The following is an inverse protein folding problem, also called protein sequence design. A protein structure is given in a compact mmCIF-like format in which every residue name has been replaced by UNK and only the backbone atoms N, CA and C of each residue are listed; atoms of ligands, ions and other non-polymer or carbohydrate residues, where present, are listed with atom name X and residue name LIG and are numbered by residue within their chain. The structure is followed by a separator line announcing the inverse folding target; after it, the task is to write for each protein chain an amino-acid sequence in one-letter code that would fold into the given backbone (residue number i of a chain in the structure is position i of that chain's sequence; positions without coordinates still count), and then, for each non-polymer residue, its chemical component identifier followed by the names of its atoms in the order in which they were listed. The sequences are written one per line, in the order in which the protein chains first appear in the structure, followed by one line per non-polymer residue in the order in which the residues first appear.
data_IF_116170343150
#
_entry.id   IF_116170343150
#
_cell.length_a   1.000
_cell.length_b   1.000
_cell.length_c   1.000
_cell.angle_alpha   90.00
_cell.angle_beta   90.00
_cell.angle_gamma   90.00
#
_symmetry.space_group_name_H-M   'P 1'
#
loop_
_entity.id
_entity.type
_entity.pdbx_description
1 polymer ?
#
# COMPACT_ATOMS: atom_id res chain seq x y z
N UNK A 1 -22.64 -4.80 -63.22
CA UNK A 1 -23.17 -3.15 -63.15
C UNK A 1 -22.97 -2.99 -61.85
N UNK A 2 -22.96 -2.29 -61.41
CA UNK A 2 -22.71 -0.63 -61.84
C UNK A 2 -21.32 0.17 -61.90
N UNK A 3 -20.86 0.60 -63.16
CA UNK A 3 -19.41 1.91 -63.07
C UNK A 3 -19.91 2.99 -61.87
N UNK A 4 -18.69 3.62 -61.52
CA UNK A 4 -18.65 5.05 -61.04
C UNK A 4 -17.24 5.29 -61.83
N UNK A 5 -17.09 6.55 -62.31
CA UNK A 5 -16.42 7.36 -62.99
C UNK A 5 -14.91 7.89 -62.53
N UNK A 6 -13.96 7.72 -63.31
CA UNK A 6 -12.66 8.57 -63.44
C UNK A 6 -13.30 10.32 -62.93
N UNK A 7 -12.16 10.67 -62.28
CA UNK A 7 -11.09 11.94 -62.28
C UNK A 7 -12.14 13.89 -62.37
N UNK A 8 -11.81 14.07 -61.33
CA UNK A 8 -10.72 15.35 -61.61
C UNK A 8 -10.63 16.00 -59.98
N UNK A 9 -9.37 16.48 -60.19
CA UNK A 9 -8.88 18.36 -59.33
C UNK A 9 -7.67 17.51 -57.79
N UNK A 10 -6.78 17.05 -58.28
CA UNK A 10 -5.83 17.20 -56.96
C UNK A 10 -4.50 18.02 -56.83
N UNK A 11 -4.59 19.16 -57.14
CA UNK A 11 -4.10 20.12 -57.57
C UNK A 11 -4.32 21.46 -56.45
N UNK A 12 -5.51 21.68 -55.98
CA UNK A 12 -6.28 22.34 -54.97
C UNK A 12 -5.09 22.29 -53.16
N UNK A 13 -5.69 20.93 -53.45
CA UNK A 13 -5.47 20.04 -51.61
C UNK A 13 -4.53 20.48 -51.20
N UNK A 14 -3.51 20.50 -51.78
CA UNK A 14 -1.50 20.51 -51.22
C UNK A 14 -1.47 22.32 -51.05
N UNK A 15 -2.05 23.38 -51.11
CA UNK A 15 -1.44 24.59 -50.47
C UNK A 15 -2.49 24.92 -49.05
N UNK A 16 -3.72 24.18 -48.66
CA UNK A 16 -4.47 24.50 -47.75
C UNK A 16 -3.63 23.59 -46.45
N UNK A 17 -3.23 22.55 -46.83
CA UNK A 17 -2.24 21.81 -45.60
C UNK A 17 -0.97 22.57 -45.50
N UNK A 18 -0.22 22.97 -45.84
CA UNK A 18 0.86 23.67 -45.99
C UNK A 18 0.89 24.86 -45.02
N UNK A 19 -0.34 25.53 -45.60
CA UNK A 19 -0.71 26.90 -44.89
C UNK A 19 -0.99 26.87 -43.37
N UNK A 20 -1.72 25.36 -43.10
CA UNK A 20 -2.21 25.20 -41.68
C UNK A 20 -1.19 24.52 -40.50
N UNK A 21 -0.11 23.93 -41.22
CA UNK A 21 0.77 23.29 -40.53
C UNK A 21 1.97 24.50 -40.07
N UNK A 22 2.03 25.81 -40.78
CA UNK A 22 3.01 26.58 -40.38
C UNK A 22 2.56 27.39 -38.89
N UNK A 23 1.18 27.83 -38.59
CA UNK A 23 0.53 28.48 -37.85
C UNK A 23 0.56 27.43 -36.37
N UNK A 24 0.34 26.42 -36.68
CA UNK A 24 0.53 25.22 -35.28
C UNK A 24 1.77 25.48 -34.27
N UNK A 25 2.82 25.82 -35.78
CA UNK A 25 3.81 25.39 -34.86
C UNK A 25 4.63 26.51 -34.16
N UNK A 26 3.75 27.64 -35.01
CA UNK A 26 4.23 29.01 -34.14
C UNK A 26 3.51 29.31 -32.86
N UNK A 27 2.57 28.55 -32.30
CA UNK A 27 1.64 28.56 -31.22
C UNK A 27 1.98 27.94 -30.33
N UNK A 28 2.71 26.26 -30.49
CA UNK A 28 3.32 25.42 -29.46
C UNK A 28 5.00 25.86 -29.20
N UNK A 29 5.74 27.21 -30.32
CA UNK A 29 6.63 27.34 -29.29
C UNK A 29 6.28 28.72 -28.61
N UNK A 30 5.62 29.43 -28.43
CA UNK A 30 4.80 30.17 -27.53
C UNK A 30 4.69 29.52 -26.33
N UNK A 31 3.85 28.85 -26.29
CA UNK A 31 3.03 28.02 -24.89
C UNK A 31 4.84 27.26 -24.55
N UNK A 32 5.40 26.64 -24.87
CA UNK A 32 6.97 26.30 -24.20
C UNK A 32 7.72 27.13 -23.49
N UNK A 33 7.80 28.44 -24.51
CA UNK A 33 8.16 30.07 -23.41
C UNK A 33 7.66 30.17 -22.31
N UNK A 34 5.90 30.09 -22.40
CA UNK A 34 6.30 31.01 -21.73
C UNK A 34 5.87 29.51 -19.49
N UNK A 35 6.08 28.43 -19.84
CA UNK A 35 6.24 27.35 -19.08
C UNK A 35 7.95 27.05 -18.09
N UNK A 36 8.50 28.00 -19.19
CA UNK A 36 10.30 27.96 -18.57
C UNK A 36 9.96 29.40 -17.27
N UNK A 37 9.24 29.56 -17.30
CA UNK A 37 9.08 31.12 -16.48
C UNK A 37 8.88 31.09 -15.22
N UNK A 38 8.14 30.12 -14.46
CA UNK A 38 7.51 29.67 -13.82
C UNK A 38 7.93 29.32 -12.38
N UNK A 39 9.43 28.74 -12.02
CA UNK A 39 9.88 28.53 -10.67
C UNK A 39 10.67 29.31 -9.89
N UNK A 40 10.71 30.95 -10.08
CA UNK A 40 11.24 31.65 -9.41
C UNK A 40 10.52 32.00 -7.79
N UNK A 41 9.04 31.68 -7.36
CA UNK A 41 8.71 32.15 -6.33
C UNK A 41 8.33 31.00 -5.25
N UNK A 42 9.29 30.43 -5.01
CA UNK A 42 9.14 29.24 -3.50
C UNK A 42 10.36 28.90 -3.35
N UNK A 43 11.31 30.39 -3.05
CA UNK A 43 12.57 29.86 -1.69
C UNK A 43 12.88 31.48 -1.14
N UNK A 44 11.96 31.82 0.12
CA UNK A 44 12.26 31.94 1.27
C UNK A 44 11.39 30.63 2.61
N UNK A 45 12.51 30.20 3.24
CA UNK A 45 14.12 30.90 3.68
C UNK A 45 13.92 31.97 5.22
N UNK A 46 13.57 30.91 5.95
CA UNK A 46 13.94 32.10 7.58
C UNK A 46 14.75 31.23 8.39
N UNK A 47 16.13 31.63 8.69
CA UNK A 47 16.87 30.65 9.40
C UNK A 47 16.81 32.18 10.49
N UNK A 48 16.51 31.61 11.76
CA UNK A 48 17.25 32.79 13.19
C UNK A 48 17.26 31.66 14.22
N UNK A 49 18.73 31.22 14.87
CA UNK A 49 18.31 31.16 16.28
C UNK A 49 19.55 31.71 16.76
N UNK A 50 20.18 31.82 18.28
CA UNK A 50 19.50 31.92 19.37
C UNK A 50 19.18 33.00 20.47
N UNK A 51 18.46 32.73 21.39
CA UNK A 51 18.73 33.18 22.65
C UNK A 51 17.77 33.13 23.48
N UNK A 52 18.23 33.20 24.91
CA UNK A 52 17.55 32.02 26.37
C UNK A 52 17.03 32.98 27.12
N UNK A 53 15.70 33.03 27.61
CA UNK A 53 15.07 32.84 28.77
C UNK A 53 13.94 32.18 28.99
N UNK A 54 14.02 31.45 30.21
CA UNK A 54 12.51 31.43 30.77
C UNK A 54 11.41 32.23 30.73
N UNK A 55 10.02 32.29 30.71
CA UNK A 55 9.09 32.52 31.28
C UNK A 55 7.53 32.02 30.61
N UNK A 56 7.22 31.19 31.43
CA UNK A 56 5.66 30.59 31.03
C UNK A 56 5.02 31.69 30.17
N UNK A 57 4.18 30.88 28.89
CA UNK A 57 3.13 32.23 28.51
C UNK A 57 2.75 30.88 27.79
N UNK A 58 1.23 30.48 28.17
CA UNK A 58 0.33 29.15 27.47
C UNK A 58 -0.72 29.76 26.35
N UNK A 59 0.79 29.67 25.09
CA UNK A 59 -0.12 29.63 23.85
C UNK A 59 -0.75 29.03 23.55
N UNK A 60 -2.08 29.01 23.08
CA UNK A 60 -2.85 28.08 22.34
C UNK A 60 -2.27 27.81 20.99
N UNK A 61 -1.62 26.41 21.15
CA UNK A 61 -1.48 25.55 19.93
C UNK A 61 -2.83 25.30 19.42
N UNK A 62 -3.07 26.33 18.68
CA UNK A 62 -4.51 25.96 17.33
C UNK A 62 -4.26 24.33 17.08
N UNK A 63 -5.05 23.83 17.87
CA UNK A 63 -5.25 22.55 17.52
C UNK A 63 -5.75 22.28 15.61
N UNK A 64 -4.89 21.74 15.11
CA UNK A 64 -5.28 21.80 13.64
C UNK A 64 -5.50 20.20 13.78
N UNK A 65 -6.87 20.04 14.42
CA UNK A 65 -7.35 18.82 14.05
C UNK A 65 -7.65 18.77 12.50
N UNK A 66 -6.55 17.88 12.31
CA UNK A 66 -6.61 16.56 11.41
C UNK A 66 -8.25 16.22 11.17
N UNK A 67 -8.67 16.62 10.34
CA UNK A 67 -10.32 16.12 10.32
C UNK A 67 -9.85 14.62 10.01
N UNK A 68 -10.26 13.70 10.86
CA UNK A 68 -10.13 12.39 11.47
C UNK A 68 -11.01 11.53 9.68
N UNK A 69 -10.13 11.18 9.02
CA UNK A 69 -10.63 10.71 8.22
C UNK A 69 -11.81 9.68 8.00
N UNK A 70 -12.70 9.85 7.26
CA UNK A 70 -13.96 9.48 7.47
C UNK A 70 -13.79 8.11 7.01
N UNK A 71 -14.73 7.04 7.49
CA UNK A 71 -14.59 5.61 6.99
C UNK A 71 -14.82 5.26 5.72
N UNK A 72 -15.55 6.26 5.10
CA UNK A 72 -16.39 5.72 3.60
C UNK A 72 -17.22 4.79 3.72
N UNK A 73 -18.04 4.12 4.77
CA UNK A 73 -18.61 2.53 4.67
C UNK A 73 -19.79 3.62 5.55
N UNK A 74 -21.30 2.31 5.07
CA UNK A 74 -22.50 2.88 5.67
C UNK A 74 -22.32 2.87 7.77
N UNK A 75 -22.07 4.08 7.89
CA UNK A 75 -22.34 4.34 9.69
C UNK A 75 -23.63 3.37 10.30
N UNK A 76 -24.69 2.98 9.65
CA UNK A 76 -25.42 2.13 10.12
C UNK A 76 -25.53 0.81 8.74
N UNK A 77 -25.96 0.14 9.19
CA UNK A 77 -26.32 -1.44 7.85
C UNK A 77 -26.71 -2.34 9.19
N UNK A 78 -27.90 -3.34 8.77
CA UNK A 78 -28.45 -4.31 9.21
C UNK A 78 -28.12 -5.55 8.15
N UNK A 79 -27.21 -6.10 8.10
CA UNK A 79 -27.14 -7.83 7.47
C UNK A 79 -27.93 -8.70 8.17
N UNK A 80 -28.66 -8.59 9.10
CA UNK A 80 -29.56 -9.94 9.26
C UNK A 80 -29.12 -11.32 10.35
N UNK A 81 -28.20 -11.18 10.68
CA UNK A 81 -27.14 -11.81 11.47
C UNK A 81 -26.08 -13.10 10.40
N UNK A 82 -26.27 -12.60 9.35
CA UNK A 82 -25.02 -13.02 8.07
C UNK A 82 -24.05 -13.43 8.54
N UNK A 83 -23.46 -14.53 8.04
CA UNK A 83 -22.14 -15.33 8.27
C UNK A 83 -21.12 -14.60 7.41
N UNK A 84 -20.07 -13.92 7.82
CA UNK A 84 -18.81 -13.54 7.09
C UNK A 84 -17.99 -14.32 7.14
N UNK A 85 -17.55 -14.81 6.05
CA UNK A 85 -16.50 -16.18 6.61
C UNK A 85 -15.01 -15.53 6.06
N UNK A 86 -13.96 -15.54 6.46
CA UNK A 86 -12.45 -15.22 6.01
C UNK A 86 -11.55 -16.20 6.06
N UNK A 87 -10.99 -16.83 4.91
CA UNK A 87 -9.99 -17.55 5.15
C UNK A 87 -8.64 -16.77 5.48
N UNK A 88 -7.75 -17.64 6.16
CA UNK A 88 -6.42 -17.11 6.66
C UNK A 88 -5.15 -18.47 6.25
N UNK A 89 -4.53 -17.76 5.10
CA UNK A 89 -3.72 -19.30 4.76
C UNK A 89 -2.10 -18.56 4.53
N UNK A 90 -1.60 -19.01 4.76
CA UNK A 90 0.02 -19.20 4.83
C UNK A 90 1.15 -19.35 5.78
N UNK A 91 2.73 -19.67 5.82
CA UNK A 91 3.31 -19.40 6.64
C UNK A 91 3.43 -19.11 8.11
N UNK A 92 3.41 -17.72 7.28
CA UNK A 92 2.46 -16.80 9.02
C UNK A 92 1.29 -16.53 8.78
N UNK A 93 0.41 -17.10 9.33
CA UNK A 93 -1.19 -16.92 9.24
C UNK A 93 -1.90 -17.49 10.97
N UNK A 94 -2.59 -16.22 11.03
CA UNK A 94 -2.62 -16.54 12.80
C UNK A 94 -4.32 -16.31 12.13
N UNK A 95 -4.90 -16.40 13.53
CA UNK A 95 -6.54 -16.22 13.57
C UNK A 95 -6.62 -14.82 13.96
N UNK A 96 -6.42 -13.80 13.63
CA UNK A 96 -6.44 -12.15 13.69
C UNK A 96 -8.20 -11.78 14.32
N UNK A 97 -9.22 -12.96 14.26
CA UNK A 97 -10.72 -12.31 14.46
C UNK A 97 -10.57 -13.68 15.66
N UNK A 98 -10.39 -14.35 16.38
CA UNK A 98 -10.61 -15.01 17.02
C UNK A 98 -9.99 -14.85 18.13
N UNK A 99 -10.18 -13.52 18.73
CA UNK A 99 -9.29 -12.80 20.39
C UNK A 99 -11.21 -12.95 21.09
N UNK A 100 -10.69 -12.66 22.53
CA UNK A 100 -11.80 -12.95 23.35
C UNK A 100 -11.64 -11.24 24.25
N UNK A 101 -12.86 -10.82 24.94
CA UNK A 101 -12.65 -9.66 25.79
C UNK A 101 -11.74 -9.14 26.75
N UNK A 102 -11.40 -10.43 27.29
CA UNK A 102 -10.29 -9.78 28.63
C UNK A 102 -8.70 -9.98 28.20
N UNK A 103 -8.24 -9.81 27.17
CA UNK A 103 -6.97 -10.43 27.13
C UNK A 103 -6.27 -9.02 27.32
N UNK A 104 -5.30 -9.23 28.37
CA UNK A 104 -4.12 -8.62 28.88
C UNK A 104 -3.16 -7.92 27.72
N UNK A 105 -2.85 -8.50 26.50
CA UNK A 105 -2.31 -8.13 25.61
C UNK A 105 -2.94 -6.75 25.13
N UNK A 106 -2.70 -5.53 24.84
CA UNK A 106 -2.95 -4.86 24.05
C UNK A 106 -3.41 -4.66 22.45
N UNK A 107 -2.93 -5.36 22.05
CA UNK A 107 -2.57 -6.14 20.24
C UNK A 107 -4.03 -7.04 20.12
N UNK A 108 -4.52 -7.79 21.00
CA UNK A 108 -5.31 -8.93 21.11
C UNK A 108 -6.82 -8.01 21.39
N UNK A 109 -6.62 -7.25 22.62
CA UNK A 109 -7.65 -6.54 22.99
C UNK A 109 -8.27 -5.41 21.98
N UNK A 110 -7.09 -4.97 21.35
CA UNK A 110 -7.96 -3.89 20.22
C UNK A 110 -8.60 -4.76 19.06
N UNK A 111 -7.78 -6.16 19.13
CA UNK A 111 -8.79 -6.92 17.27
C UNK A 111 -10.35 -7.52 17.93
N UNK A 112 -10.00 -7.99 19.26
CA UNK A 112 -11.68 -7.80 19.54
C UNK A 112 -12.60 -7.01 19.71
N UNK A 113 -12.08 -5.67 20.11
CA UNK A 113 -12.85 -4.61 19.89
C UNK A 113 -13.30 -4.49 18.35
N UNK A 114 -12.22 -4.39 17.47
CA UNK A 114 -12.67 -3.87 15.81
C UNK A 114 -13.17 -5.33 15.36
N UNK A 115 -13.53 -6.71 15.77
CA UNK A 115 -13.98 -7.51 15.89
C UNK A 115 -16.04 -7.11 15.96
N UNK A 116 -15.80 -7.02 17.06
CA UNK A 116 -16.99 -6.52 18.13
C UNK A 116 -17.85 -6.04 17.84
N UNK A 117 -16.81 -4.22 17.53
CA UNK A 117 -18.02 -3.59 16.57
C UNK A 117 -18.57 -3.72 15.57
N UNK A 118 -17.92 -4.22 14.38
CA UNK A 118 -18.09 -4.62 13.54
C UNK A 118 -19.32 -5.55 13.31
N UNK A 119 -19.16 -6.52 13.90
CA UNK A 119 -20.44 -7.40 14.02
C UNK A 119 -21.77 -6.93 14.37
N UNK A 120 -21.64 -6.01 15.70
CA UNK A 120 -22.70 -5.12 16.25
C UNK A 120 -23.07 -4.16 15.33
N UNK A 121 -22.53 -2.81 14.70
CA UNK A 121 -22.96 -2.07 13.75
C UNK A 121 -23.65 -2.16 12.67
N UNK A 122 -22.90 -3.92 12.09
CA UNK A 122 -23.62 -4.20 10.61
C UNK A 122 -24.62 -5.45 10.92
N UNK A 123 -24.84 -6.30 12.00
CA UNK A 123 -25.50 -7.16 12.48
C UNK A 123 -24.77 -8.14 12.04
N UNK A 124 -23.88 -8.87 11.81
CA UNK A 124 -22.97 -10.15 11.22
C UNK A 124 -22.19 -10.71 11.87
N UNK A 125 -21.97 -11.91 11.76
CA UNK A 125 -21.10 -12.96 12.43
C UNK A 125 -19.60 -13.25 11.82
N UNK A 126 -18.97 -12.68 12.27
CA UNK A 126 -17.43 -12.92 11.46
C UNK A 126 -16.75 -14.16 11.99
N UNK A 127 -16.48 -15.08 10.91
CA UNK A 127 -15.79 -16.78 11.23
C UNK A 127 -14.66 -16.66 10.37
N UNK A 128 -13.21 -17.07 10.77
CA UNK A 128 -12.34 -17.21 10.59
C UNK A 128 -11.49 -18.61 10.38
N UNK A 129 -11.26 -18.66 9.49
CA UNK A 129 -10.63 -20.70 9.36
C UNK A 129 -9.08 -20.30 9.04
N UNK A 130 -8.36 -20.33 9.95
CA UNK A 130 -6.98 -20.32 9.62
C UNK A 130 -5.85 -21.92 8.93
N UNK A 131 -5.51 -21.59 8.02
CA UNK A 131 -5.06 -22.41 7.56
C UNK A 131 -3.38 -22.72 7.56
N UNK A 132 -3.04 -22.06 8.60
CA UNK A 132 -1.30 -21.78 8.48
C UNK A 132 -0.76 -23.46 8.10
N UNK A 133 0.27 -23.07 6.98
CA UNK A 133 0.83 -23.97 6.29
C UNK A 133 2.15 -23.62 5.44
N UNK A 134 2.49 -24.36 4.27
CA UNK A 134 3.27 -23.19 3.36
C UNK A 134 2.56 -22.85 2.34
N UNK A 135 3.20 -21.80 1.40
CA UNK A 135 2.80 -21.26 0.65
C UNK A 135 3.48 -21.16 -0.55
N UNK A 136 3.07 -21.81 -1.76
CA UNK A 136 4.41 -22.03 -3.11
C UNK A 136 3.80 -21.87 -4.03
N UNK A 137 2.32 -21.62 -4.37
CA UNK A 137 1.06 -20.82 -5.14
C UNK A 137 0.34 -21.86 -5.82
N UNK A 138 0.78 -23.07 -4.83
CA UNK A 138 -0.36 -24.32 -4.85
C UNK A 138 -0.65 -24.72 -3.32
N UNK A 139 -0.17 -23.80 -2.62
CA UNK A 139 -0.23 -24.03 -1.11
C UNK A 139 -2.08 -24.01 -0.83
N UNK A 140 -2.22 -24.26 0.35
CA UNK A 140 -3.94 -24.72 1.12
C UNK A 140 -4.54 -23.28 0.53
N UNK A 141 -3.63 -21.70 1.06
CA UNK A 141 -4.76 -20.74 0.11
C UNK A 141 -5.29 -21.22 -0.87
N UNK A 142 -4.29 -21.41 -1.84
CA UNK A 142 -4.89 -21.35 -3.38
C UNK A 142 -5.47 -22.39 -3.51
N UNK A 143 -5.41 -23.86 -3.17
CA UNK A 143 -6.22 -24.98 -3.12
C UNK A 143 -7.80 -24.63 -2.70
N UNK A 144 -7.77 -24.00 -1.17
CA UNK A 144 -9.47 -23.56 -0.71
C UNK A 144 -9.68 -23.11 -1.80
N UNK A 145 -9.42 -21.50 -2.41
CA UNK A 145 -10.47 -20.98 -3.22
C UNK A 145 -10.46 -21.30 -4.16
N UNK A 146 -9.47 -21.78 -4.82
CA UNK A 146 -9.47 -22.60 -6.55
C UNK A 146 -11.16 -23.77 -6.13
N UNK A 147 -10.97 -24.32 -4.60
CA UNK A 147 -11.96 -25.47 -4.88
C UNK A 147 -13.55 -25.02 -5.07
N UNK A 148 -13.43 -24.12 -3.43
CA UNK A 148 -14.36 -22.98 -3.63
C UNK A 148 -15.17 -22.37 -4.98
N UNK A 149 -14.20 -21.77 -6.00
CA UNK A 149 -14.72 -21.40 -7.21
C UNK A 149 -15.29 -22.63 -7.98
N UNK A 150 -14.56 -23.62 -8.12
CA UNK A 150 -14.90 -24.36 -9.10
C UNK A 150 -15.94 -25.57 -9.14
N UNK A 151 -16.48 -25.71 -7.66
CA UNK A 151 -17.56 -26.11 -6.88
C UNK A 151 -18.82 -25.30 -7.32
N UNK A 152 -18.76 -23.85 -7.26
CA UNK A 152 -19.53 -22.94 -7.31
C UNK A 152 -19.99 -22.25 -5.86
N UNK A 153 -19.23 -22.29 -4.82
CA UNK A 153 -19.34 -22.16 -3.57
C UNK A 153 -18.93 -21.09 -3.24
N UNK A 154 -19.57 -20.12 -2.67
CA UNK A 154 -19.43 -18.91 -2.22
C UNK A 154 -19.16 -19.10 -0.14
N UNK A 155 -18.29 -19.77 -0.17
CA UNK A 155 -17.38 -20.30 1.23
C UNK A 155 -16.72 -19.47 1.75
N UNK A 156 -16.06 -18.47 1.13
CA UNK A 156 -15.64 -17.35 2.00
C UNK A 156 -15.30 -15.97 1.29
N UNK A 157 -16.27 -14.67 1.70
CA UNK A 157 -16.35 -13.29 1.54
C UNK A 157 -14.49 -12.67 1.92
N UNK A 158 -13.83 -13.18 2.24
CA UNK A 158 -12.54 -12.44 2.34
C UNK A 158 -11.05 -12.92 2.28
N UNK A 159 -10.16 -13.10 2.09
CA UNK A 159 -8.84 -14.25 2.14
C UNK A 159 -7.41 -13.17 2.66
N UNK A 160 -7.20 -13.98 3.17
CA UNK A 160 -5.72 -13.23 4.11
C UNK A 160 -4.89 -14.46 3.73
N UNK A 161 -4.13 -13.97 2.45
CA UNK A 161 -3.22 -15.37 1.79
C UNK A 161 -2.00 -15.04 1.06
N UNK A 162 -0.96 -16.02 1.63
CA UNK A 162 0.32 -15.12 1.74
C UNK A 162 0.56 -15.34 0.10
N UNK A 163 1.67 -14.41 -0.05
CA UNK A 163 2.15 -13.98 -1.19
C UNK A 163 2.09 -14.43 -2.46
N UNK A 164 3.27 -15.96 -2.28
CA UNK A 164 3.27 -16.97 -3.47
C UNK A 164 1.86 -17.33 -3.79
N UNK A 165 0.51 -17.98 -2.97
CA UNK A 165 -0.61 -18.54 -3.45
C UNK A 165 -1.50 -17.43 -3.74
N UNK A 166 -1.41 -16.03 -3.56
CA UNK A 166 -2.31 -15.41 -3.83
C UNK A 166 -1.89 -14.77 -4.96
N UNK A 167 -0.59 -14.30 -5.25
CA UNK A 167 -0.04 -13.98 -6.50
C UNK A 167 -0.93 -15.14 -8.03
N UNK A 168 -0.79 -16.18 -7.87
CA UNK A 168 -1.34 -17.79 -8.17
C UNK A 168 -2.62 -17.09 -8.83
N UNK A 169 -3.75 -17.14 -7.37
CA UNK A 169 -5.25 -16.67 -7.63
C UNK A 169 -5.13 -15.31 -8.63
N UNK A 170 -4.29 -14.52 -8.42
CA UNK A 170 -4.44 -13.17 -9.33
C UNK A 170 -4.29 -13.31 -11.06
N UNK A 171 -2.73 -14.23 -11.14
CA UNK A 171 -2.63 -14.92 -12.77
C UNK A 171 -3.49 -15.90 -13.11
N UNK A 172 -4.47 -16.32 -11.98
CA UNK A 172 -5.92 -17.53 -12.54
C UNK A 172 -7.10 -16.91 -13.04
N UNK A 173 -7.11 -15.61 -12.76
CA UNK A 173 -8.41 -14.66 -12.76
C UNK A 173 -9.63 -15.06 -11.54
N UNK A 174 -8.85 -15.30 -10.52
CA UNK A 174 -9.85 -16.34 -9.39
C UNK A 174 -9.79 -15.11 -8.03
N UNK A 175 -9.55 -13.85 -8.57
CA UNK A 175 -10.07 -12.64 -7.79
C UNK A 175 -10.20 -11.87 -8.03
N UNK A 176 -11.52 -10.69 -7.68
CA UNK A 176 -11.96 -9.87 -8.11
C UNK A 176 -11.06 -8.47 -7.70
N UNK A 177 -11.27 -7.54 -9.06
CA UNK A 177 -10.72 -6.04 -9.15
C UNK A 177 -11.20 -5.27 -7.05
N UNK A 178 -10.28 -5.24 -6.48
CA UNK A 178 -10.88 -4.61 -5.34
C UNK A 178 -11.17 -2.94 -5.82
N UNK A 179 -10.82 -2.72 -6.80
CA UNK A 179 -11.24 -1.31 -6.95
C UNK A 179 -12.63 -0.92 -7.78
N UNK A 180 -13.18 -2.19 -7.76
CA UNK A 180 -14.46 -2.76 -8.64
C UNK A 180 -15.33 -2.93 -7.23
N UNK A 181 -15.31 -3.16 -5.80
CA UNK A 181 -15.68 -3.85 -4.58
C UNK A 181 -16.59 -2.52 -4.43
N UNK A 182 -17.46 -2.41 -4.08
CA UNK A 182 -18.28 -1.44 -4.09
C UNK A 182 -18.05 -1.44 -1.99
N UNK A 183 -17.86 -0.04 -1.46
CA UNK A 183 -17.14 0.21 0.20
C UNK A 183 -15.71 0.14 -0.12
N UNK A 184 -15.19 -0.60 -1.06
CA UNK A 184 -13.53 -0.79 -0.50
C UNK A 184 -13.15 0.82 -1.26
N UNK A 185 -12.50 1.90 -0.84
CA UNK A 185 -11.48 2.64 -0.91
C UNK A 185 -9.88 2.73 -0.17
N UNK A 186 -9.61 2.33 -1.76
CA UNK A 186 -8.01 2.13 -1.23
C UNK A 186 -6.75 3.23 -0.79
N UNK A 187 -7.91 4.43 -1.34
CA UNK A 187 -6.74 5.49 -0.79
C UNK A 187 -6.63 5.90 0.46
N UNK A 188 -7.66 5.11 1.46
CA UNK A 188 -7.71 5.15 2.84
C UNK A 188 -6.34 4.78 3.55
N UNK A 189 -5.71 5.63 4.58
CA UNK A 189 -4.65 5.50 5.50
C UNK A 189 -4.42 4.40 6.04
N UNK A 190 -5.58 3.23 6.46
CA UNK A 190 -5.08 1.78 6.96
C UNK A 190 -5.00 0.98 5.90
N UNK A 191 -4.79 0.85 4.61
CA UNK A 191 -4.29 0.52 3.36
C UNK A 191 -2.81 0.58 2.91
N UNK A 192 -1.85 -0.46 2.42
CA UNK A 192 -0.66 0.64 2.37
C UNK A 192 -0.86 0.99 1.26
N UNK A 193 -0.07 2.16 1.37
CA UNK A 193 -0.08 2.85 -0.07
C UNK A 193 1.19 2.27 -0.99
N UNK A 194 2.03 1.58 -0.40
CA UNK A 194 3.28 0.98 -0.79
C UNK A 194 3.01 -0.23 -1.94
N UNK A 195 2.20 -0.78 -1.12
CA UNK A 195 1.46 -2.13 -1.88
C UNK A 195 0.60 -1.63 -2.61
N UNK A 196 -0.39 -0.68 -2.60
CA UNK A 196 -1.04 -0.56 -3.66
C UNK A 196 -0.93 -0.10 -4.67
N UNK A 197 0.77 0.99 -4.64
CA UNK A 197 1.57 1.33 -5.90
C UNK A 197 2.23 0.37 -6.60
N UNK A 198 2.55 -0.77 -5.79
CA UNK A 198 3.86 -1.74 -6.40
C UNK A 198 2.93 -3.06 -7.18
N UNK A 199 1.75 -3.19 -6.33
CA UNK A 199 0.90 -4.34 -6.68
C UNK A 199 -0.47 -4.45 -7.72
N UNK A 200 -0.37 -3.00 -8.51
CA UNK A 200 -1.48 -2.70 -9.12
C UNK A 200 -0.96 -2.44 -10.47
N UNK A 201 -2.02 -3.44 -11.69
CA UNK A 201 -1.95 -3.59 -12.85
C UNK A 201 -2.54 -3.27 -13.38
N UNK A 202 -2.38 -2.06 -14.35
CA UNK A 202 -3.08 -1.36 -15.39
C UNK A 202 -4.32 -0.92 -14.87
N UNK A 203 -4.41 -0.13 -13.44
CA UNK A 203 -5.22 0.56 -12.20
C UNK A 203 -6.10 -0.91 -11.82
N UNK A 204 -5.37 -2.15 -12.20
CA UNK A 204 -6.84 -3.25 -11.38
C UNK A 204 -5.79 -3.42 -10.53
N UNK A 205 -6.53 -3.99 -8.97
CA UNK A 205 -5.75 -4.18 -7.99
C UNK A 205 -6.46 -5.50 -7.06
N UNK A 206 -5.62 -6.77 -7.34
CA UNK A 206 -5.99 -8.15 -7.14
C UNK A 206 -6.10 -8.57 -6.13
N UNK A 207 -4.98 -7.62 -5.10
CA UNK A 207 -4.63 -8.30 -3.71
C UNK A 207 -4.10 -7.12 -3.01
N UNK A 208 -4.17 -6.66 -1.70
CA UNK A 208 -3.23 -5.71 -0.83
C UNK A 208 -3.47 -5.98 -0.15
N UNK A 209 -2.24 -5.31 1.08
CA UNK A 209 -2.32 -5.35 2.57
C UNK A 209 -2.39 -3.67 3.26
N UNK A 210 -2.80 -3.97 4.58
CA UNK A 210 -2.88 -2.81 5.63
C UNK A 210 -3.15 -3.00 6.94
N UNK A 211 -3.68 -2.30 7.28
CA UNK A 211 -4.28 -2.88 8.90
C UNK A 211 -4.87 -3.53 9.45
N UNK A 212 -5.96 -4.61 8.30
CA UNK A 212 -6.23 -5.76 8.12
C UNK A 212 -6.26 -7.10 9.28
N UNK A 213 -4.88 -6.96 9.04
CA UNK A 213 -3.46 -8.03 9.69
C UNK A 213 -2.66 -7.68 10.25
N UNK A 214 -2.06 -8.40 11.14
CA UNK A 214 -0.34 -8.38 11.49
C UNK A 214 0.51 -9.34 10.89
N UNK A 215 -0.32 -9.86 10.17
CA UNK A 215 0.88 -11.50 10.06
C UNK A 215 2.17 -10.72 8.85
N UNK A 216 1.63 -9.61 7.92
CA UNK A 216 3.13 -9.03 7.46
C UNK A 216 4.14 -8.52 8.50
N UNK A 217 3.69 -7.99 9.22
CA UNK A 217 4.42 -7.22 10.07
C UNK A 217 5.75 -8.44 10.78
N UNK A 218 4.66 -9.72 11.37
CA UNK A 218 5.76 -11.09 11.90
C UNK A 218 6.65 -11.55 11.25
N UNK A 219 6.11 -11.22 9.72
CA UNK A 219 7.29 -11.52 8.60
C UNK A 219 8.19 -10.81 8.36
N UNK A 220 8.65 -9.81 8.66
CA UNK A 220 9.59 -8.87 8.87
C UNK A 220 10.76 -9.58 9.36
N UNK A 221 11.88 -9.21 8.31
CA UNK A 221 13.32 -9.48 8.87
C UNK A 221 13.79 -7.90 8.98
N UNK A 222 14.42 -8.36 10.69
CA UNK A 222 15.38 -7.09 11.13
C UNK A 222 17.25 -7.39 10.67
N UNK A 223 17.89 -6.75 10.15
CA UNK A 223 19.24 -6.53 10.84
C UNK A 223 19.80 -5.77 12.13
N UNK A 224 20.04 -6.75 12.65
CA UNK A 224 20.35 -6.57 14.46
C UNK A 224 22.16 -6.26 14.65
N UNK A 225 22.29 -5.71 14.98
CA UNK A 225 23.77 -5.58 15.45
C UNK A 225 23.93 -5.18 16.90
N UNK A 226 24.92 -5.44 17.42
CA UNK A 226 25.66 -5.40 18.54
C UNK A 226 26.33 -3.87 19.18
N UNK A 227 25.45 -3.33 19.87
CA UNK A 227 25.82 -1.55 20.01
C UNK A 227 27.23 -1.98 20.61
N UNK A 228 27.80 -3.07 21.57
CA UNK A 228 28.70 -3.04 22.73
C UNK A 228 30.31 -3.08 21.66
N UNK A 229 29.90 -3.91 20.64
CA UNK A 229 31.05 -4.44 19.18
C UNK A 229 31.11 -2.88 18.88
N UNK A 230 30.14 -2.51 18.27
CA UNK A 230 30.10 -0.88 17.39
C UNK A 230 30.89 0.06 18.49
N UNK A 231 31.20 -0.07 19.88
CA UNK A 231 31.95 0.79 20.67
C UNK A 231 33.27 0.01 20.73
N UNK A 232 33.20 -0.60 20.84
CA UNK A 232 34.56 -1.22 21.22
C UNK A 232 35.64 -1.68 19.89
N UNK A 233 35.17 -1.67 18.58
CA UNK A 233 35.65 -1.42 17.22
C UNK A 233 36.04 -0.18 16.85
N UNK A 234 35.04 0.89 17.02
CA UNK A 234 35.15 2.51 17.11
C UNK A 234 34.53 2.49 15.66
N UNK A 235 33.49 1.18 15.58
CA UNK A 235 32.71 1.68 14.37
C UNK A 235 31.46 2.72 14.23
N UNK A 236 31.97 3.26 12.82
CA UNK A 236 30.25 3.69 12.89
C UNK A 236 29.02 3.21 12.69
N UNK A 237 28.53 4.01 13.38
CA UNK A 237 26.99 3.88 14.23
C UNK A 237 26.36 3.52 12.79
N UNK A 238 25.37 2.20 12.75
CA UNK A 238 24.43 1.81 11.67
C UNK A 238 23.10 2.73 11.59
N UNK A 239 22.48 3.52 13.21
CA UNK A 239 21.66 4.45 12.30
C UNK A 239 21.47 5.50 11.93
N UNK A 240 23.45 6.01 12.09
CA UNK A 240 23.97 7.28 11.68
C UNK A 240 23.86 6.95 10.29
N UNK A 241 24.48 6.12 9.92
CA UNK A 241 24.98 5.44 8.31
C UNK A 241 23.13 5.19 7.63
N UNK A 242 21.93 5.02 8.61
CA UNK A 242 20.89 5.05 7.97
C UNK A 242 19.86 6.57 8.10
N UNK A 243 20.30 7.38 8.37
CA UNK A 243 19.95 8.63 8.38
C UNK A 243 20.84 9.75 7.47
N UNK A 244 21.95 9.02 7.37
CA UNK A 244 22.62 9.77 6.40
C UNK A 244 22.45 9.16 5.11
N UNK A 245 21.90 8.03 4.26
CA UNK A 245 21.51 7.43 3.60
C UNK A 245 22.50 6.58 2.76
N UNK A 246 23.26 6.21 4.04
CA UNK A 246 24.86 5.55 3.71
C UNK A 246 24.65 4.17 3.71
N UNK A 247 23.54 3.84 4.02
CA UNK A 247 23.46 2.12 4.79
C UNK A 247 23.09 1.32 3.43
N UNK A 248 24.15 0.43 3.14
CA UNK A 248 23.81 -0.65 2.07
C UNK A 248 24.13 -1.77 2.57
N UNK A 249 24.54 -3.01 1.37
CA UNK A 249 24.71 -4.22 2.14
C UNK A 249 26.37 -4.27 1.94
N UNK A 250 27.11 -3.53 1.01
CA UNK A 250 28.56 -2.83 1.22
C UNK A 250 28.79 -2.46 2.81
N UNK A 251 28.18 -1.11 2.74
CA UNK A 251 28.28 -0.76 4.43
C UNK A 251 28.49 -1.87 5.61
N UNK A 252 27.63 -2.45 5.28
CA UNK A 252 26.81 -3.65 6.31
C UNK A 252 27.96 -4.90 6.10
N UNK A 253 28.51 -5.26 5.16
CA UNK A 253 29.89 -6.13 4.73
C UNK A 253 30.79 -5.72 5.29
N UNK A 254 30.94 -4.08 4.99
CA UNK A 254 32.32 -3.31 5.39
C UNK A 254 32.70 -3.70 7.02
N UNK A 255 31.49 -3.50 7.74
CA UNK A 255 31.18 -3.66 9.12
C UNK A 255 31.43 -5.04 10.25
N UNK A 256 30.94 -5.69 9.67
CA UNK A 256 31.12 -7.09 9.62
C UNK A 256 32.24 -8.05 9.34
N UNK A 257 33.15 -6.97 8.24
CA UNK A 257 34.52 -7.65 8.10
C UNK A 257 35.68 -6.87 8.94
N UNK A 258 35.45 -5.99 9.84
CA UNK A 258 36.34 -5.17 10.88
C UNK A 258 36.47 -5.77 11.61
N UNK A 259 34.99 -6.52 12.78
CA UNK A 259 34.95 -7.95 13.46
C UNK A 259 35.26 -9.04 13.54
N UNK A 260 36.26 -9.78 12.96
CA UNK A 260 36.75 -10.76 12.37
C UNK A 260 37.22 -11.53 13.70
N UNK A 261 37.80 -10.75 14.70
CA UNK A 261 38.39 -11.28 15.91
C UNK A 261 37.97 -11.62 16.86
N UNK A 262 38.26 -13.23 17.26
CA UNK A 262 37.59 -14.23 18.43
C UNK A 262 37.82 -13.65 19.88
N UNK A 263 36.98 -13.06 20.30
CA UNK A 263 37.25 -12.52 21.86
C UNK A 263 37.50 -13.43 22.95
N UNK A 264 38.63 -13.92 23.23
CA UNK A 264 38.96 -15.01 24.06
C UNK A 264 38.34 -14.74 25.22
#
# INVERSE_FOLDING_TARGET
MYYNKNVTNTRAKKKGVLFMNMKLKRFIALALAALMLCPMFAACGDKTKPDTTSGSDVSDTADTSELEETLGVPLTADYGGEDFNILTAGNVAYNDFAFEEDSALPLASAQYKRKTKVQEDYKIKINEEAKKAYSSGGGPGFMAINQSVNSGDCTYDLALIAGYDVSVLAYSGLLYDLNSVPGIDLSKSWWDQKANESLSVRDVMLFTTGDITCSDNDATFCLMFNKQLVKNYDLQNPYQLVDDGNWTLDTFGTLCKTVTEDLN
#
